data_IF_185035775690
#
_entry.id   IF_185035775690
#
_cell.length_a   1.000
_cell.length_b   1.000
_cell.length_c   1.000
_cell.angle_alpha   90.00
_cell.angle_beta   90.00
_cell.angle_gamma   90.00
#
_symmetry.space_group_name_H-M   'P 1'
#
loop_
_entity.id
_entity.type
_entity.pdbx_description
1 polymer ?
#
# COMPACT_ATOMS: atom_id res chain seq x y z
N UNK A 1 -11.18 16.58 -18.92
CA UNK A 1 -11.61 15.32 -19.40
C UNK A 1 -11.60 14.83 -17.64
N UNK A 2 -12.17 13.71 -17.27
CA UNK A 2 -12.62 13.45 -15.84
C UNK A 2 -11.37 12.79 -15.14
N UNK A 3 -10.97 13.27 -14.25
CA UNK A 3 -9.72 12.76 -13.52
C UNK A 3 -10.06 12.56 -12.64
N UNK A 4 -9.90 11.61 -11.88
CA UNK A 4 -9.12 11.00 -9.84
C UNK A 4 -8.65 12.22 -9.13
N UNK A 5 -9.64 13.12 -8.51
CA UNK A 5 -9.05 13.68 -7.21
C UNK A 5 -8.06 13.07 -6.52
N UNK A 6 -6.95 13.32 -6.12
CA UNK A 6 -5.91 13.11 -4.96
C UNK A 6 -5.78 14.16 -4.21
N UNK A 7 -5.41 13.44 -2.88
CA UNK A 7 -5.25 14.41 -2.19
C UNK A 7 -4.89 13.71 -0.77
N UNK A 8 -4.30 14.47 0.10
CA UNK A 8 -3.54 14.30 1.85
C UNK A 8 -4.39 14.07 2.65
N UNK A 9 -4.73 13.17 3.37
CA UNK A 9 -5.30 13.23 4.43
C UNK A 9 -4.95 12.68 5.63
N UNK A 10 -5.65 12.92 6.92
CA UNK A 10 -5.19 11.93 8.12
C UNK A 10 -6.65 10.45 8.36
N UNK A 11 -6.39 9.86 8.47
CA UNK A 11 -7.25 7.94 8.28
C UNK A 11 -6.65 7.38 9.18
N UNK A 12 -7.65 6.82 9.90
CA UNK A 12 -7.23 5.55 11.20
C UNK A 12 -6.10 5.95 12.18
N UNK A 13 -5.96 7.20 12.41
CA UNK A 13 -4.60 7.68 13.25
C UNK A 13 -3.48 7.59 12.35
N UNK A 14 -3.42 7.25 11.38
CA UNK A 14 -2.07 7.85 10.76
C UNK A 14 -2.14 9.31 10.34
N UNK A 15 -1.22 9.86 9.95
CA UNK A 15 -0.99 11.54 9.86
C UNK A 15 -0.83 11.49 8.28
N UNK A 16 -0.31 10.40 7.75
CA UNK A 16 -0.06 10.85 6.49
C UNK A 16 -0.78 9.52 5.02
N UNK A 17 -1.91 9.69 5.28
CA UNK A 17 -2.15 9.07 3.88
C UNK A 17 -2.96 9.62 2.58
N UNK A 18 -3.20 9.03 1.69
CA UNK A 18 -3.42 9.78 0.30
C UNK A 18 -4.87 9.21 0.11
N UNK A 19 -5.96 9.50 -0.25
CA UNK A 19 -6.94 9.77 -0.97
C UNK A 19 -6.86 9.49 -2.37
N UNK A 20 -7.65 8.35 -3.00
CA UNK A 20 -8.02 8.93 -4.59
C UNK A 20 -9.68 8.44 -4.87
N UNK A 21 -10.06 9.23 -4.89
CA UNK A 21 -11.57 9.42 -5.63
C UNK A 21 -12.05 9.62 -7.14
N UNK A 22 -12.73 9.55 -7.21
CA UNK A 22 -13.78 9.78 -8.72
C UNK A 22 -15.21 10.29 -8.09
N UNK A 23 -15.64 10.41 -7.05
CA UNK A 23 -16.86 10.62 -6.81
C UNK A 23 -17.70 9.49 -6.49
N UNK A 24 -17.10 8.45 -7.41
CA UNK A 24 -18.10 7.27 -7.12
C UNK A 24 -17.31 5.85 -6.30
N UNK A 25 -15.83 5.88 -5.97
CA UNK A 25 -15.19 5.20 -5.00
C UNK A 25 -14.33 6.04 -4.54
N UNK A 26 -13.96 5.29 -3.43
CA UNK A 26 -12.90 5.62 -2.73
C UNK A 26 -11.26 5.08 -1.97
N UNK A 27 -10.44 5.64 -1.95
CA UNK A 27 -9.06 4.59 -1.41
C UNK A 27 -8.46 5.32 -0.65
N UNK A 28 -7.89 4.70 0.23
CA UNK A 28 -7.00 5.09 1.16
C UNK A 28 -5.52 4.83 1.03
N UNK A 29 -4.61 5.07 0.95
CA UNK A 29 -3.15 4.22 0.84
C UNK A 29 -2.44 5.35 2.33
N UNK A 30 -2.28 4.59 3.27
CA UNK A 30 -1.70 5.02 4.02
C UNK A 30 0.55 4.94 3.87
N UNK A 31 0.75 6.05 4.35
CA UNK A 31 2.02 6.77 3.73
C UNK A 31 3.20 6.34 4.85
N UNK A 32 2.56 6.16 5.96
CA UNK A 32 3.55 6.23 7.13
C UNK A 32 4.16 4.27 7.57
N UNK A 33 3.42 3.89 6.68
CA UNK A 33 3.88 2.26 7.02
C UNK A 33 3.16 1.51 5.36
N UNK A 34 3.77 0.57 4.85
CA UNK A 34 3.69 -0.36 4.21
C UNK A 34 4.41 -0.51 2.61
N UNK A 35 4.33 -0.63 1.67
CA UNK A 35 3.48 -0.17 0.64
C UNK A 35 1.15 -0.74 1.01
N UNK A 36 1.09 -0.14 1.03
CA UNK A 36 -0.60 -0.44 1.38
C UNK A 36 -1.83 0.28 1.50
N UNK A 37 -2.75 -0.19 0.83
CA UNK A 37 -3.99 0.32 0.63
C UNK A 37 -4.68 0.09 1.67
N UNK A 38 -5.36 0.46 2.39
CA UNK A 38 -6.09 0.73 4.16
C UNK A 38 -7.22 0.22 3.79
N UNK A 39 -7.40 1.32 2.79
CA UNK A 39 -9.23 1.12 2.69
C UNK A 39 -9.56 1.14 1.29
N UNK A 40 -10.99 0.71 0.82
CA UNK A 40 -11.18 0.81 -0.47
C UNK A 40 -13.48 1.07 -0.19
N UNK A 41 -13.83 2.03 -0.49
CA UNK A 41 -15.05 2.03 -0.76
C UNK A 41 -15.84 2.62 -1.91
N UNK A 42 -17.45 2.67 -2.07
CA UNK A 42 -18.41 3.54 -2.52
C UNK A 42 -17.77 4.98 -2.02
N UNK A 43 -17.74 5.84 -2.47
CA UNK A 43 -17.82 7.22 -2.19
C UNK A 43 -18.94 7.20 -0.92
N UNK A 44 -18.13 7.71 0.43
CA UNK A 44 -18.93 8.03 1.28
C UNK A 44 -19.97 7.19 2.12
N UNK A 45 -19.14 5.40 1.70
CA UNK A 45 -20.02 4.36 1.85
C UNK A 45 -19.08 3.76 2.87
N UNK A 46 -19.49 2.25 3.55
CA UNK A 46 -18.35 1.63 3.97
C UNK A 46 -17.20 1.02 3.29
N UNK A 47 -16.27 0.67 4.47
CA UNK A 47 -14.39 0.01 3.67
C UNK A 47 -15.35 -1.43 3.06
N UNK A 48 -15.15 -1.76 2.15
CA UNK A 48 -14.51 -3.47 1.97
C UNK A 48 -14.05 -3.45 2.11
N UNK A 49 -12.48 -3.18 2.64
CA UNK A 49 -11.76 -4.12 3.03
C UNK A 49 -11.91 -4.13 4.99
N UNK A 50 -10.60 -4.83 5.29
CA UNK A 50 -10.60 -5.10 6.66
C UNK A 50 -9.09 -4.24 7.27
N UNK A 51 -9.77 -3.26 8.52
CA UNK A 51 -8.96 -2.94 8.71
C UNK A 51 -8.95 -3.44 10.17
N UNK A 52 -7.75 -3.47 11.02
CA UNK A 52 -7.35 -4.32 12.21
C UNK A 52 -7.11 -3.31 13.23
N UNK A 53 -8.46 -2.89 14.21
CA UNK A 53 -8.35 -2.04 15.28
C UNK A 53 -7.17 -1.92 16.20
N UNK A 54 -6.89 -3.25 16.48
CA UNK A 54 -5.58 -3.44 17.42
C UNK A 54 -4.59 -2.56 16.69
N UNK A 55 -4.10 -2.41 15.56
CA UNK A 55 -2.94 -1.81 14.71
C UNK A 55 -3.19 -1.09 14.49
N UNK A 56 -4.30 -0.24 14.12
CA UNK A 56 -4.75 0.98 13.29
C UNK A 56 -4.28 2.11 14.03
N UNK A 57 -3.14 2.97 12.99
CA UNK A 57 -1.77 4.09 13.21
C UNK A 57 -1.23 3.96 13.65
N UNK A 58 -1.02 2.32 14.43
CA UNK A 58 0.48 2.11 14.49
C UNK A 58 1.59 2.59 13.49
N UNK A 59 3.04 2.83 13.93
CA UNK A 59 4.03 2.72 13.02
C UNK A 59 5.33 2.16 13.89
N UNK A 60 6.13 2.14 13.27
CA UNK A 60 7.75 1.66 13.55
C UNK A 60 7.51 0.08 14.57
N UNK A 61 8.38 0.04 15.14
CA UNK A 61 8.62 -1.23 15.57
C UNK A 61 9.65 -2.53 14.38
N UNK A 62 10.12 -4.01 15.21
CA UNK A 62 10.66 -4.15 14.54
C UNK A 62 10.02 -5.94 14.16
N UNK A 63 8.64 -5.92 14.62
CA UNK A 63 7.77 -7.36 14.55
C UNK A 63 7.32 -6.59 13.11
N UNK A 64 6.54 -7.71 12.30
CA UNK A 64 5.57 -7.82 11.27
C UNK A 64 4.23 -7.23 12.05
N UNK A 65 2.96 -6.63 11.57
CA UNK A 65 1.72 -6.27 12.02
C UNK A 65 0.74 -6.54 11.09
N UNK A 66 -0.09 -7.16 10.98
CA UNK A 66 -1.58 -7.44 10.67
C UNK A 66 -2.29 -5.60 10.17
N UNK A 67 -1.91 -5.09 9.46
CA UNK A 67 -2.60 -3.67 9.61
C UNK A 67 -4.17 -3.39 9.19
N UNK A 68 -4.06 -4.64 7.86
CA UNK A 68 -5.49 -5.40 7.41
C UNK A 68 -4.93 -4.65 5.89
N UNK A 69 -6.23 -4.42 4.71
CA UNK A 69 -6.09 -4.09 3.58
C UNK A 69 -5.47 -4.66 2.86
N UNK A 70 -4.53 -3.74 1.69
CA UNK A 70 -3.82 -4.74 0.76
C UNK A 70 -2.81 -4.10 0.55
N UNK A 71 -1.74 -5.37 1.54
CA UNK A 71 -0.48 -5.12 1.30
C UNK A 71 -0.01 -5.63 0.38
N UNK A 72 1.47 -5.58 -0.01
CA UNK A 72 2.19 -6.33 -1.15
C UNK A 72 3.19 -7.20 -0.41
N UNK A 73 2.75 -8.09 -0.56
CA UNK A 73 3.82 -9.36 -0.19
C UNK A 73 4.33 -10.29 -0.96
N UNK A 74 5.36 -10.99 -0.70
CA UNK A 74 5.80 -12.13 -1.65
C UNK A 74 6.06 -13.15 -1.33
N UNK A 75 6.42 -14.26 -2.58
CA UNK A 75 6.06 -15.88 -2.03
C UNK A 75 7.86 -16.52 -2.53
N UNK A 76 7.96 -17.46 -2.60
CA UNK A 76 7.23 -18.78 -1.80
C UNK A 76 7.18 -17.76 0.17
N UNK A 77 5.99 -17.95 0.71
CA UNK A 77 6.01 -17.63 2.26
C UNK A 77 6.81 -18.27 2.78
N UNK A 78 8.03 -17.84 4.00
CA UNK A 78 8.60 -18.49 4.73
C UNK A 78 9.12 -17.71 5.95
N UNK A 79 9.09 -17.76 6.93
CA UNK A 79 9.98 -16.44 8.14
C UNK A 79 11.12 -16.81 8.19
N UNK A 80 11.42 -16.12 8.73
CA UNK A 80 11.25 -14.73 8.92
C UNK A 80 11.18 -13.61 7.99
N UNK A 81 11.55 -14.33 6.55
CA UNK A 81 11.77 -13.66 5.14
C UNK A 81 10.69 -12.86 4.65
N UNK A 82 9.58 -13.31 4.66
CA UNK A 82 8.26 -12.79 4.05
C UNK A 82 7.80 -12.13 5.08
N UNK A 83 8.02 -12.14 6.36
CA UNK A 83 7.05 -11.57 7.61
C UNK A 83 8.72 -10.18 7.99
N UNK A 84 9.19 -9.67 7.16
CA UNK A 84 10.21 -8.40 7.25
C UNK A 84 9.03 -7.01 7.61
N UNK A 85 9.21 -6.49 8.77
CA UNK A 85 8.48 -5.22 9.16
C UNK A 85 8.49 -4.18 8.10
N UNK A 86 7.24 -3.48 7.84
CA UNK A 86 6.52 -3.25 6.43
C UNK A 86 6.22 -1.65 7.42
N UNK A 87 6.53 -1.36 8.76
CA UNK A 87 6.18 -0.19 9.74
C UNK A 87 6.76 0.90 9.86
N UNK A 88 7.29 1.35 8.27
CA UNK A 88 7.74 2.62 8.25
C UNK A 88 7.19 3.28 7.05
N UNK A 89 7.63 5.01 6.90
CA UNK A 89 6.80 5.41 6.06
C UNK A 89 7.86 4.85 4.39
N UNK A 90 6.72 4.87 3.08
CA UNK A 90 7.39 5.00 2.02
C UNK A 90 7.05 6.26 1.63
N UNK A 91 8.07 6.14 0.13
CA UNK A 91 8.22 7.53 -0.60
C UNK A 91 7.01 7.16 -1.78
N UNK A 92 6.41 8.34 -1.87
CA UNK A 92 5.09 8.21 -2.62
C UNK A 92 5.40 9.41 -3.62
N UNK A 93 4.60 9.12 -4.94
CA UNK A 93 4.65 10.66 -5.93
C UNK A 93 3.24 10.39 -6.86
N UNK A 94 2.83 11.48 -6.98
CA UNK A 94 1.21 11.56 -7.77
C UNK A 94 1.52 10.82 -9.44
N UNK A 95 0.74 9.94 -10.08
CA UNK A 95 0.56 9.73 -11.19
C UNK A 95 -0.78 9.67 -11.74
N UNK A 96 -1.03 10.09 -13.15
CA UNK A 96 -2.07 10.11 -13.88
C UNK A 96 -2.86 9.37 -13.22
N UNK A 97 -4.13 9.64 -12.71
CA UNK A 97 -5.08 9.13 -11.71
C UNK A 97 -4.76 8.34 -10.50
N UNK A 98 -3.93 8.50 -10.33
CA UNK A 98 -3.25 7.48 -8.95
C UNK A 98 -1.65 7.79 -8.40
N UNK A 99 -1.48 7.43 -7.86
CA UNK A 99 -0.06 7.09 -7.26
C UNK A 99 1.09 5.90 -7.36
N UNK A 100 2.18 6.71 -6.83
CA UNK A 100 3.22 5.45 -7.12
C UNK A 100 3.87 5.32 -5.86
N UNK A 101 4.06 4.03 -4.91
CA UNK A 101 4.70 4.29 -3.76
C UNK A 101 5.70 3.38 -3.84
N UNK A 102 6.44 3.55 -3.07
CA UNK A 102 8.01 2.65 -3.44
C UNK A 102 8.35 3.01 -1.43
N UNK A 103 8.46 1.76 -1.51
CA UNK A 103 9.20 1.35 0.00
C UNK A 103 10.61 1.25 -0.26
N UNK A 104 11.58 1.42 1.03
CA UNK A 104 13.21 1.09 1.24
C UNK A 104 13.64 -0.27 1.01
N UNK A 105 14.65 -0.61 0.24
CA UNK A 105 14.74 -2.09 0.28
C UNK A 105 14.81 -2.42 1.78
N UNK A 106 14.15 -3.79 1.77
CA UNK A 106 13.99 -4.61 2.96
C UNK A 106 15.52 -5.10 3.75
N UNK A 107 15.67 -4.53 4.28
CA UNK A 107 17.74 -5.32 5.42
C UNK A 107 17.52 -6.61 4.62
N UNK A 108 16.58 -7.19 5.54
CA UNK A 108 16.78 -8.87 5.72
C UNK A 108 16.53 -9.37 4.65
N UNK A 109 15.97 -8.69 3.19
CA UNK A 109 15.59 -10.13 1.94
C UNK A 109 16.33 -9.24 0.70
N UNK A 110 16.76 -7.67 0.95
CA UNK A 110 17.38 -6.90 -0.84
C UNK A 110 16.09 -6.60 -1.04
N UNK A 111 15.16 -7.36 -0.97
CA UNK A 111 13.54 -6.60 -1.91
C UNK A 111 13.57 -5.07 -1.79
N UNK A 112 12.82 -4.91 -3.00
CA UNK A 112 12.79 -3.56 -3.03
C UNK A 112 10.99 -3.65 -3.20
N UNK A 113 9.68 -3.06 -2.97
CA UNK A 113 8.71 -2.99 -3.27
C UNK A 113 7.78 -1.83 -3.59
N UNK A 114 7.29 -2.07 -4.69
CA UNK A 114 6.37 -0.78 -5.03
C UNK A 114 5.05 -1.21 -5.15
N UNK A 115 4.39 -0.22 -5.33
CA UNK A 115 2.89 -0.07 -5.96
C UNK A 115 1.99 1.17 -7.06
N UNK A 116 1.98 1.13 -7.92
CA UNK A 116 1.07 2.00 -8.67
C UNK A 116 -0.22 1.30 -8.54
N UNK A 117 -1.30 2.76 -8.11
CA UNK A 117 -2.02 2.51 -7.89
C UNK A 117 -3.43 3.37 -8.38
N UNK A 118 -4.06 3.55 -9.25
CA UNK A 118 -4.99 4.14 -10.15
C UNK A 118 -6.42 3.84 -10.05
N UNK A 119 -7.10 4.65 -10.36
CA UNK A 119 -8.46 4.60 -9.99
C UNK A 119 -9.38 4.85 -11.46
N UNK A 120 -9.94 4.42 -12.22
CA UNK A 120 -10.81 4.66 -13.24
C UNK A 120 -11.30 6.52 -13.05
N UNK A 121 -10.97 6.89 -14.22
CA UNK A 121 -11.88 8.63 -13.81
C UNK A 121 -13.16 8.06 -14.07
N UNK A 122 -13.81 7.32 -14.52
CA UNK A 122 -15.25 7.17 -14.81
C UNK A 122 -16.26 5.55 -13.83
N UNK A 123 -15.17 4.65 -13.61
CA UNK A 123 -15.70 3.65 -13.00
C UNK A 123 -14.94 3.42 -11.64
N UNK A 124 -15.70 2.44 -10.76
CA UNK A 124 -14.85 1.96 -9.41
C UNK A 124 -14.06 1.14 -9.45
N UNK A 125 -13.20 1.15 -10.62
CA UNK A 125 -12.45 -0.23 -11.06
C UNK A 125 -10.93 0.43 -10.34
N UNK A 126 -10.51 -0.31 -9.87
CA UNK A 126 -8.93 0.22 -9.51
C UNK A 126 -8.03 -0.58 -10.05
N UNK A 127 -7.19 -0.25 -10.61
CA UNK A 127 -6.04 -0.84 -11.29
C UNK A 127 -4.38 -0.78 -10.13
N UNK A 128 -4.17 -1.98 -9.83
CA UNK A 128 -2.68 -2.33 -8.85
C UNK A 128 -1.79 -2.99 -9.39
N UNK A 129 -0.92 -2.12 -10.09
CA UNK A 129 0.60 -2.99 -10.51
C UNK A 129 1.76 -2.63 -9.53
N UNK A 130 1.78 -4.14 -9.08
CA UNK A 130 2.87 -4.54 -8.00
C UNK A 130 3.96 -4.91 -8.85
N UNK A 131 5.67 -4.25 -8.17
CA UNK A 131 6.62 -4.26 -8.85
C UNK A 131 7.59 -4.90 -7.41
N UNK A 132 8.38 -6.17 -7.94
CA UNK A 132 9.33 -6.30 -6.34
C UNK A 132 10.68 -6.57 -7.10
N UNK A 133 11.60 -5.57 -7.09
CA UNK A 133 13.41 -5.58 -7.44
C UNK A 133 13.69 -6.56 -6.75
N UNK A 134 14.51 -7.33 -6.99
CA UNK A 134 15.85 -8.41 -5.89
C UNK A 134 16.94 -7.15 -6.33
N UNK A 135 17.37 -6.65 -5.32
CA UNK A 135 18.56 -5.68 -5.10
C UNK A 135 19.84 -6.76 -4.52
N UNK A 136 19.32 -7.72 -4.03
CA UNK A 136 20.33 -8.63 -3.12
C UNK A 136 21.69 -9.06 -4.54
N UNK A 137 22.74 -9.95 -3.63
CA UNK A 137 23.59 -10.24 -4.85
C UNK A 137 23.64 -11.74 -5.23
N UNK A 138 22.62 -11.85 -4.96
CA UNK A 138 22.12 -13.31 -5.83
C UNK A 138 20.89 -13.47 -6.51
N UNK A 139 20.53 -14.46 -7.44
CA UNK A 139 19.08 -14.77 -8.06
C UNK A 139 18.64 -15.73 -6.47
N UNK A 140 17.28 -15.08 -6.18
CA UNK A 140 15.97 -15.49 -5.36
C UNK A 140 14.87 -16.10 -6.35
N UNK A 141 14.18 -17.15 -5.80
CA UNK A 141 12.76 -17.79 -6.51
C UNK A 141 12.27 -16.44 -5.44
N UNK A 142 11.36 -15.95 -6.63
CA UNK A 142 10.31 -14.20 -6.18
C UNK A 142 8.83 -14.52 -6.49
N UNK A 143 7.85 -14.51 -6.32
CA UNK A 143 6.62 -14.12 -6.62
C UNK A 143 6.08 -12.55 -5.63
N UNK A 144 5.21 -11.98 -6.72
CA UNK A 144 4.21 -10.91 -6.23
C UNK A 144 2.92 -11.79 -5.01
N UNK A 145 2.81 -12.07 -4.18
CA UNK A 145 1.27 -11.85 -3.90
C UNK A 145 0.37 -10.68 -3.02
#
# INVERSE_FOLDING_TARGET
>A
MPEARIQKIQYGGWDNCIQITNGIADLIITVDVGPRIIRYGFAGQENEMCEVESTTGLTGGDEWKIYGGHRLWHSPEARPRTYEPDNFPVQWEQIPNGIKTVQNTEPGTGIKKEMEITLSPENPEVNILHRLTNSGSWPIELSVW
#
